data_IF_696003305233
#
_entry.id   IF_696003305233
#
_cell.length_a   1.000
_cell.length_b   1.000
_cell.length_c   1.000
_cell.angle_alpha   90.00
_cell.angle_beta   90.00
_cell.angle_gamma   90.00
#
_symmetry.space_group_name_H-M   'P 1'
#
loop_
_entity.id
_entity.type
_entity.pdbx_description
1 polymer ?
#
# COMPACT_ATOMS: atom_id res chain seq x y z
N UNK A 1 -5.62 -9.43 25.27
CA UNK A 1 -6.52 -7.97 24.56
C UNK A 1 -7.81 -7.50 24.88
N UNK A 2 -7.72 -6.51 25.70
CA UNK A 2 -9.46 -5.96 26.34
C UNK A 2 -10.02 -5.43 25.29
N UNK A 3 -11.30 -5.78 24.97
CA UNK A 3 -11.99 -4.87 23.82
C UNK A 3 -11.69 -3.25 23.52
N UNK A 4 -11.28 -2.48 24.34
CA UNK A 4 -10.33 -0.98 24.20
C UNK A 4 -9.16 -1.32 23.40
N UNK A 5 -8.46 -2.29 24.13
CA UNK A 5 -6.83 -2.72 23.61
C UNK A 5 -7.25 -2.73 21.95
N UNK A 6 -7.62 -3.48 21.61
CA UNK A 6 -8.61 -4.03 20.20
C UNK A 6 -8.70 -2.94 19.48
N UNK A 7 -9.67 -1.98 19.98
CA UNK A 7 -9.72 -0.87 19.22
C UNK A 7 -9.25 0.18 18.80
N UNK A 8 -8.34 0.49 19.64
CA UNK A 8 -7.08 1.71 19.89
C UNK A 8 -6.11 0.58 18.79
N UNK A 9 -5.68 -0.50 18.59
CA UNK A 9 -5.01 -1.36 17.88
C UNK A 9 -5.58 -0.59 15.73
N UNK A 10 -7.03 -1.39 15.87
CA UNK A 10 -7.16 -0.54 14.75
C UNK A 10 -7.71 0.87 14.27
N UNK A 11 -7.54 1.78 15.33
CA UNK A 11 -7.41 2.85 15.68
C UNK A 11 -5.72 3.82 14.65
N UNK A 12 -5.24 3.14 15.63
CA UNK A 12 -3.19 2.96 15.09
C UNK A 12 -3.05 2.74 13.84
N UNK A 13 -3.85 1.76 13.20
CA UNK A 13 -3.63 0.76 12.00
C UNK A 13 -4.33 2.01 10.87
N UNK A 14 -5.13 2.82 11.16
CA UNK A 14 -5.81 3.70 10.16
C UNK A 14 -5.64 4.88 10.47
N UNK A 15 -4.18 5.50 11.52
CA UNK A 15 -3.50 6.60 11.40
C UNK A 15 -2.63 6.11 10.49
N UNK A 16 -1.93 4.94 10.79
CA UNK A 16 -0.42 4.56 9.93
C UNK A 16 -1.23 4.35 8.42
N UNK A 17 -2.36 4.00 7.71
CA UNK A 17 -3.26 4.07 6.50
C UNK A 17 -2.96 5.12 5.86
N UNK A 18 -3.29 6.69 6.82
CA UNK A 18 -3.53 7.70 6.31
C UNK A 18 -2.01 8.26 6.04
N UNK A 19 -0.66 7.83 7.22
CA UNK A 19 0.65 8.21 7.33
C UNK A 19 1.09 7.82 5.59
N UNK A 20 0.93 6.26 5.28
CA UNK A 20 0.96 5.90 3.69
C UNK A 20 0.20 6.42 3.11
N UNK A 21 -0.89 7.11 2.56
CA UNK A 21 -1.72 8.05 1.75
C UNK A 21 -0.62 9.14 1.89
N UNK A 22 -0.27 9.92 3.00
CA UNK A 22 0.30 10.84 2.51
C UNK A 22 1.43 11.15 2.13
N UNK A 23 2.22 9.88 1.99
CA UNK A 23 3.67 9.65 1.62
C UNK A 23 3.13 8.73 0.07
N UNK A 24 2.41 8.33 -0.69
CA UNK A 24 1.78 7.81 -1.60
C UNK A 24 1.51 9.80 -2.65
N UNK A 25 0.87 10.65 -1.81
CA UNK A 25 0.01 11.71 -2.37
C UNK A 25 1.55 12.25 -2.21
N UNK A 26 2.69 12.34 -1.89
CA UNK A 26 3.51 13.55 -2.12
C UNK A 26 5.01 12.69 -3.58
N UNK A 27 4.40 10.96 -3.06
CA UNK A 27 5.52 10.39 -3.85
C UNK A 27 6.88 10.04 -3.77
N UNK A 28 6.66 9.98 -2.21
CA UNK A 28 7.48 9.48 -1.56
C UNK A 28 7.73 8.06 -1.44
N UNK A 29 7.70 7.37 -2.19
CA UNK A 29 7.93 5.96 -2.82
C UNK A 29 8.45 4.78 -1.50
N UNK A 30 9.96 5.22 -1.48
CA UNK A 30 10.98 4.39 -0.60
C UNK A 30 10.30 4.55 0.93
N UNK A 31 9.64 5.38 1.12
CA UNK A 31 8.92 5.88 2.69
C UNK A 31 7.50 5.35 2.85
N UNK A 32 6.74 4.99 1.24
CA UNK A 32 5.52 4.54 1.33
C UNK A 32 5.77 2.51 1.54
N UNK A 33 6.99 2.55 1.28
CA UNK A 33 7.14 0.78 1.18
C UNK A 33 8.10 0.43 2.88
N UNK A 34 8.71 1.46 3.33
CA UNK A 34 8.91 1.28 4.38
C UNK A 34 7.52 1.11 5.39
N UNK A 35 6.59 2.10 5.34
CA UNK A 35 5.36 2.19 6.02
C UNK A 35 4.40 1.05 5.84
N UNK A 36 4.53 -0.07 4.61
CA UNK A 36 3.56 -0.91 4.19
C UNK A 36 4.42 -2.06 4.78
N UNK A 37 5.57 -2.04 4.86
CA UNK A 37 6.21 -3.38 5.83
C UNK A 37 5.91 -3.37 7.24
N UNK A 38 5.56 -2.26 8.14
CA UNK A 38 5.24 -1.99 9.09
C UNK A 38 3.69 -2.43 9.94
N UNK A 39 3.34 -1.97 8.58
CA UNK A 39 1.15 -2.54 8.45
C UNK A 39 1.72 -3.79 8.37
N UNK A 40 1.95 -4.45 7.32
CA UNK A 40 2.21 -5.90 7.11
C UNK A 40 2.37 -6.69 8.34
N UNK A 41 3.44 -6.14 9.37
CA UNK A 41 3.88 -6.89 10.50
C UNK A 41 2.45 -6.76 11.49
N UNK A 42 1.65 -5.41 11.35
CA UNK A 42 1.12 -4.64 12.63
C UNK A 42 -0.11 -5.79 12.41
N UNK A 43 -0.78 -5.72 11.15
CA UNK A 43 -1.83 -6.88 10.72
C UNK A 43 -1.50 -8.11 10.81
N UNK A 44 -0.19 -8.93 10.33
CA UNK A 44 -0.12 -10.03 10.82
C UNK A 44 -0.22 -10.63 12.50
N UNK A 45 0.28 -9.66 13.44
CA UNK A 45 0.28 -9.98 14.63
C UNK A 45 -1.11 -9.79 15.31
N UNK A 46 -2.20 -8.68 14.75
CA UNK A 46 -3.85 -8.59 14.80
C UNK A 46 -4.57 -9.97 14.63
N UNK A 47 -4.21 -10.48 13.56
CA UNK A 47 -4.37 -11.67 13.38
C UNK A 47 -4.10 -13.06 13.66
N UNK A 48 -3.00 -12.90 14.96
CA UNK A 48 -3.16 -13.67 15.66
C UNK A 48 -3.66 -13.74 17.44
N UNK A 49 -4.03 -12.72 17.39
CA UNK A 49 -5.02 -12.49 18.38
C UNK A 49 -6.23 -13.29 18.49
N UNK A 50 -6.70 -13.60 19.83
CA UNK A 50 -7.83 -14.31 19.96
C UNK A 50 -8.76 -13.14 20.05
N UNK A 51 -10.22 -13.78 19.53
CA UNK A 51 -11.34 -12.66 19.73
C UNK A 51 -12.10 -12.75 20.71
N UNK A 52 -11.38 -10.87 20.95
CA UNK A 52 -12.11 -10.53 21.99
C UNK A 52 -13.63 -10.21 21.81
N UNK A 53 -14.56 -10.55 22.47
CA UNK A 53 -15.66 -9.96 22.57
C UNK A 53 -16.63 -8.58 22.79
N UNK A 54 -17.04 -8.26 21.50
CA UNK A 54 -17.02 -6.84 21.22
C UNK A 54 -18.86 -6.85 21.26
N UNK A 55 -19.57 -5.04 21.88
CA UNK A 55 -20.53 -5.23 22.28
C UNK A 55 -21.01 -3.99 20.56
N UNK A 56 -21.98 -4.43 20.60
CA UNK A 56 -22.65 -3.74 19.45
C UNK A 56 -21.85 -2.24 19.13
N UNK A 57 -21.97 -1.36 20.36
CA UNK A 57 -20.99 -0.10 19.47
C UNK A 57 -19.42 -0.45 19.09
N UNK A 58 -18.51 -1.05 19.96
CA UNK A 58 -17.49 -1.50 19.55
C UNK A 58 -17.30 -2.15 18.10
N UNK A 59 -18.50 -3.23 17.98
CA UNK A 59 -18.38 -3.44 16.54
C UNK A 59 -18.80 -2.08 15.24
N UNK A 60 -19.76 -1.40 15.62
CA UNK A 60 -19.73 -0.48 14.58
C UNK A 60 -18.04 0.43 14.67
N UNK A 61 -17.66 0.94 16.01
CA UNK A 61 -16.65 1.77 15.81
C UNK A 61 -15.76 1.00 14.91
N UNK A 62 -15.20 -0.52 15.46
CA UNK A 62 -14.29 -1.44 14.39
C UNK A 62 -14.74 -1.56 12.83
N UNK A 63 -16.25 -1.70 12.39
CA UNK A 63 -15.99 -1.38 10.84
C UNK A 63 -15.96 -0.20 10.25
N UNK A 64 -16.12 0.88 11.15
CA UNK A 64 -15.63 2.46 10.66
C UNK A 64 -14.55 2.28 10.60
N UNK A 65 -13.55 1.78 11.22
CA UNK A 65 -12.04 1.86 11.25
C UNK A 65 -11.76 1.09 9.91
N UNK A 66 -11.59 0.38 9.90
CA UNK A 66 -11.87 -0.83 8.72
C UNK A 66 -12.21 -0.09 7.11
N UNK A 67 -12.97 0.55 7.54
CA UNK A 67 -13.72 1.40 5.64
C UNK A 67 -12.93 2.20 6.24
N UNK A 68 -12.18 3.11 6.85
CA UNK A 68 -11.26 4.19 6.41
C UNK A 68 -10.17 3.74 5.95
N UNK A 69 -9.56 2.64 6.97
CA UNK A 69 -8.17 1.99 6.65
C UNK A 69 -8.38 1.59 4.90
N UNK A 70 -9.52 1.13 4.53
CA UNK A 70 -9.83 0.18 2.94
C UNK A 70 -9.75 1.19 1.95
N UNK A 71 -10.51 2.81 2.31
CA UNK A 71 -10.46 4.04 1.65
C UNK A 71 -9.39 4.09 0.99
N UNK A 72 -8.14 4.52 2.52
CA UNK A 72 -6.59 5.07 2.18
C UNK A 72 -6.00 4.00 1.12
N UNK A 73 -6.12 2.66 1.25
CA UNK A 73 -5.52 1.85 0.42
C UNK A 73 -6.17 2.18 -0.69
N UNK A 74 -7.53 1.94 -1.17
CA UNK A 74 -7.83 2.45 -2.34
C UNK A 74 -7.34 3.37 -3.38
N UNK A 75 -7.10 4.73 -2.36
CA UNK A 75 -6.61 5.88 -3.38
C UNK A 75 -5.18 5.61 -3.15
N UNK A 76 -4.20 5.24 -2.11
CA UNK A 76 -2.97 5.03 -2.70
C UNK A 76 -2.73 3.67 -3.80
N UNK A 77 -3.49 3.30 -4.15
CA UNK A 77 -3.60 2.59 -5.39
C UNK A 77 -4.15 3.19 -6.35
N UNK A 78 -4.58 4.06 -6.71
CA UNK A 78 -5.27 4.70 -7.13
C UNK A 78 -3.68 5.67 -8.01
N UNK A 79 -3.07 5.95 -6.84
CA UNK A 79 -2.06 7.18 -7.27
C UNK A 79 -1.13 6.08 -7.81
N UNK A 80 -0.72 4.94 -7.39
CA UNK A 80 0.60 3.83 -7.89
C UNK A 80 0.64 3.48 -9.00
N UNK A 81 -0.30 2.67 -9.38
CA UNK A 81 -0.94 2.38 -10.41
C UNK A 81 -1.07 2.97 -11.49
N UNK A 82 -1.18 4.03 -12.20
CA UNK A 82 -0.79 5.08 -13.09
C UNK A 82 0.70 4.96 -12.99
N UNK A 83 1.48 5.29 -12.34
CA UNK A 83 2.82 6.02 -11.99
C UNK A 83 3.48 4.30 -13.00
N UNK A 84 3.11 3.34 -12.31
CA UNK A 84 3.74 1.51 -12.20
C UNK A 84 3.44 1.10 -13.58
N UNK A 85 2.22 1.85 -14.35
CA UNK A 85 1.73 1.42 -15.67
C UNK A 85 3.18 2.77 -16.39
N UNK A 86 3.63 3.91 -16.39
CA UNK A 86 4.30 4.78 -17.19
C UNK A 86 5.66 4.28 -17.11
N UNK A 87 6.13 3.98 -16.23
CA UNK A 87 6.99 3.54 -15.75
C UNK A 87 7.64 2.02 -17.05
N UNK A 88 6.41 0.69 -16.74
CA UNK A 88 6.70 0.06 -17.74
C UNK A 88 6.98 -0.01 -19.23
N UNK A 89 5.88 1.32 -19.39
CA UNK A 89 5.87 1.37 -21.31
C UNK A 89 7.33 1.90 -21.17
N UNK A 90 7.96 3.30 -20.62
CA UNK A 90 9.07 3.26 -20.58
C UNK A 90 9.98 2.63 -21.07
N UNK A 91 10.06 1.77 -19.90
CA UNK A 91 11.06 0.31 -19.94
C UNK A 91 11.27 0.01 -20.93
N UNK A 92 9.63 -0.53 -21.62
CA UNK A 92 9.70 -1.56 -23.19
C UNK A 92 9.67 -0.81 -24.24
N UNK A 93 9.72 0.52 -24.24
CA UNK A 93 10.03 0.84 -25.52
C UNK A 93 11.81 1.07 -25.81
N UNK A 94 12.63 1.77 -24.34
CA UNK A 94 13.84 1.91 -24.25
C UNK A 94 14.57 0.06 -24.52
N UNK A 95 13.92 -0.75 -24.35
CA UNK A 95 14.41 -2.33 -24.98
C UNK A 95 14.27 -2.47 -26.20
N UNK A 96 13.11 -1.73 -26.93
CA UNK A 96 12.75 -1.96 -28.59
C UNK A 96 13.92 -1.09 -29.20
N UNK A 97 14.03 -0.06 -28.69
CA UNK A 97 15.10 1.33 -29.00
C UNK A 97 16.11 0.15 -28.85
N UNK A 98 16.69 0.02 -27.79
CA UNK A 98 18.46 -1.16 -27.79
C UNK A 98 18.35 -1.88 -29.19
N UNK A 99 17.09 -2.96 -28.90
CA UNK A 99 17.34 -4.05 -29.80
C UNK A 99 17.66 -3.50 -31.17
N UNK A 100 16.71 -2.40 -32.06
CA UNK A 100 16.67 -1.96 -33.08
C UNK A 100 18.16 -1.21 -33.53
N UNK A 101 18.88 -0.78 -32.57
CA UNK A 101 20.15 0.01 -32.39
C UNK A 101 21.37 -1.62 -32.48
N UNK A 102 21.16 -2.24 -32.00
CA UNK A 102 21.81 -3.59 -32.18
C UNK A 102 21.68 -3.95 -33.68
N UNK A 103 20.42 -4.59 -33.86
CA UNK A 103 20.47 -5.30 -35.68
C UNK A 103 21.04 -4.07 -36.65
N UNK A 104 20.77 -2.71 -36.53
CA UNK A 104 21.41 -1.64 -37.66
C UNK A 104 22.81 -2.05 -37.24
N UNK A 105 23.66 -2.16 -36.56
CA UNK A 105 24.90 -2.01 -36.43
C UNK A 105 25.35 -3.46 -36.61
N UNK A 106 24.72 -4.71 -36.13
CA UNK A 106 25.30 -5.97 -37.14
C UNK A 106 25.01 -5.97 -38.46
N UNK A 107 24.06 -5.54 -38.77
CA UNK A 107 23.89 -5.66 -40.50
C UNK A 107 25.20 -4.29 -41.42
N UNK A 108 26.17 -3.50 -40.16
CA UNK A 108 27.22 -2.67 -40.99
C UNK A 108 28.58 -3.08 -40.38
N UNK A 109 28.57 -4.70 -40.07
CA UNK A 109 30.21 -5.44 -40.37
C UNK A 109 29.56 -6.78 -40.93
#
# INVERSE_FOLDING_TARGET
MTSNEILTTYESLSELSGTMLNAARQGEWDDLAALEQRCQVYVGNLMQTEPVPLNESEQRTKVAIIRTILQNDAQIRALAEPRLHELQQRLSLSRASQRSVKAYNAQRT
#
